data_IF_619703541321
#
_entry.id   IF_619703541321
#
_cell.length_a   1.000
_cell.length_b   1.000
_cell.length_c   1.000
_cell.angle_alpha   90.00
_cell.angle_beta   90.00
_cell.angle_gamma   90.00
#
_symmetry.space_group_name_H-M   'P 1'
#
loop_
_entity.id
_entity.type
_entity.pdbx_description
1 polymer ?
#
# COMPACT_ATOMS: atom_id res chain seq x y z
N UNK A 1 1.44 -19.30 19.03
CA UNK A 1 0.39 -18.01 18.91
C UNK A 1 -0.10 -17.80 17.08
N UNK A 2 -0.93 -17.15 16.81
CA UNK A 2 -1.42 -17.11 16.07
C UNK A 2 -0.33 -15.82 15.03
N UNK A 3 0.36 -16.43 13.97
CA UNK A 3 1.15 -14.68 13.16
C UNK A 3 0.30 -14.02 12.68
N UNK A 4 0.54 -12.65 12.89
CA UNK A 4 0.05 -11.64 12.28
C UNK A 4 0.40 -11.47 11.04
N UNK A 5 -1.20 -11.18 9.86
CA UNK A 5 -1.04 -11.62 8.40
C UNK A 5 -0.46 -10.09 7.71
N UNK A 6 0.49 -10.16 6.98
CA UNK A 6 0.90 -8.66 6.18
C UNK A 6 0.19 -8.51 5.12
N UNK A 7 -0.68 -7.41 4.70
CA UNK A 7 -1.56 -7.39 4.18
C UNK A 7 -1.22 -6.20 3.04
N UNK A 8 -0.54 -6.72 1.83
CA UNK A 8 -0.23 -5.66 0.79
C UNK A 8 -1.02 -5.17 0.13
N UNK A 9 -0.87 -4.01 -0.94
CA UNK A 9 -1.52 -3.47 -1.67
C UNK A 9 -1.45 -3.47 -2.65
N UNK A 10 -2.67 -3.83 -3.83
CA UNK A 10 -1.67 -3.86 -5.53
C UNK A 10 -2.97 -3.11 -6.40
N UNK A 11 -2.15 -2.60 -7.13
CA UNK A 11 -3.52 -1.64 -8.17
C UNK A 11 -3.72 -2.30 -9.49
N UNK A 12 -2.44 -3.32 -9.97
CA UNK A 12 -2.23 -3.63 -11.30
C UNK A 12 -1.73 -5.10 -10.67
N UNK A 13 -1.74 -6.19 -11.70
CA UNK A 13 -0.96 -7.64 -11.81
C UNK A 13 0.69 -7.75 -11.21
N UNK A 14 1.11 -6.38 -11.97
CA UNK A 14 3.05 -6.52 -11.67
C UNK A 14 3.10 -5.87 -9.94
N UNK A 15 2.59 -5.22 -9.86
CA UNK A 15 2.36 -4.62 -8.20
C UNK A 15 1.84 -6.03 -7.46
N UNK A 16 0.82 -7.01 -7.75
CA UNK A 16 0.75 -7.90 -7.14
C UNK A 16 1.64 -9.33 -7.20
N UNK A 17 2.20 -9.40 -7.92
CA UNK A 17 3.03 -10.26 -7.80
C UNK A 17 4.89 -10.37 -6.89
N UNK A 18 4.70 -8.22 -7.07
CA UNK A 18 5.95 -7.58 -6.42
C UNK A 18 5.98 -7.99 -5.09
N UNK A 19 4.65 -7.58 -4.79
CA UNK A 19 4.25 -7.52 -3.24
C UNK A 19 4.18 -8.96 -2.72
N UNK A 20 3.74 -10.20 -3.64
CA UNK A 20 3.88 -11.48 -2.79
C UNK A 20 5.79 -12.03 -2.87
N UNK A 21 5.77 -11.82 -4.06
CA UNK A 21 7.63 -12.09 -3.76
C UNK A 21 8.25 -11.85 -3.05
N UNK A 22 7.87 -10.22 -2.13
CA UNK A 22 8.79 -9.77 -1.32
C UNK A 22 8.31 -9.85 0.14
N UNK A 23 6.94 -11.00 0.05
CA UNK A 23 6.62 -11.72 1.28
C UNK A 23 5.77 -11.58 2.10
N UNK A 24 4.46 -10.82 1.31
CA UNK A 24 3.00 -10.30 1.69
C UNK A 24 2.34 -11.52 1.89
N UNK A 25 1.65 -11.74 3.13
CA UNK A 25 0.93 -12.81 3.69
C UNK A 25 -0.20 -12.54 2.46
N UNK A 26 -0.83 -11.79 2.36
CA UNK A 26 -1.79 -11.65 1.60
C UNK A 26 -2.37 -9.75 1.30
N UNK A 27 -2.69 -10.12 -0.34
CA UNK A 27 -2.95 -8.58 -1.02
C UNK A 27 -4.38 -8.15 -1.01
N UNK A 28 -4.56 -7.01 -1.36
CA UNK A 28 -6.20 -6.41 -1.31
C UNK A 28 -6.00 -5.50 -2.63
N UNK A 29 -6.66 -5.84 -3.35
CA UNK A 29 -7.02 -5.02 -4.57
C UNK A 29 -8.07 -4.58 -4.68
N UNK A 30 -8.40 -3.97 -6.07
CA UNK A 30 -10.20 -4.01 -6.54
C UNK A 30 -10.55 -4.19 -8.21
N UNK A 31 -11.34 -4.63 -8.06
CA UNK A 31 -12.14 -4.86 -9.49
C UNK A 31 -12.55 -3.88 -10.19
N UNK A 32 -12.59 -3.66 -11.26
CA UNK A 32 -13.30 -2.07 -12.22
C UNK A 32 -14.65 -1.70 -11.74
N UNK A 33 -15.19 -2.16 -10.75
CA UNK A 33 -16.59 -2.05 -9.76
C UNK A 33 -16.31 -1.73 -8.32
N UNK A 34 -17.23 -0.82 -7.85
CA UNK A 34 -17.25 -0.90 -6.35
C UNK A 34 -16.19 -0.50 -5.26
N UNK A 35 -14.61 -0.03 -6.01
CA UNK A 35 -13.72 0.41 -5.13
C UNK A 35 -13.68 1.72 -5.05
N UNK A 36 -13.32 2.11 -4.33
CA UNK A 36 -12.63 3.68 -3.83
C UNK A 36 -11.26 4.21 -4.54
N UNK A 37 -10.67 3.24 -5.72
CA UNK A 37 -9.49 3.54 -6.40
C UNK A 37 -9.81 3.87 -7.92
N UNK A 38 -11.16 4.07 -8.40
CA UNK A 38 -11.46 4.11 -9.93
C UNK A 38 -9.93 4.82 -10.85
N UNK A 39 -9.54 5.63 -10.52
CA UNK A 39 -7.84 6.23 -11.26
C UNK A 39 -7.11 5.53 -10.85
N UNK A 40 -6.72 4.00 -10.10
CA UNK A 40 -5.83 3.08 -10.68
C UNK A 40 -6.44 1.89 -11.62
N UNK A 41 -5.37 1.17 -12.11
CA UNK A 41 -5.93 0.06 -12.98
C UNK A 41 -6.42 -0.56 -13.04
N UNK A 42 -6.75 -1.32 -11.65
CA UNK A 42 -8.05 -2.03 -11.51
C UNK A 42 -8.02 -3.73 -12.17
N UNK A 43 -8.23 -4.33 -11.16
CA UNK A 43 -8.60 -5.48 -11.97
C UNK A 43 -9.62 -6.15 -12.91
N UNK A 44 -9.41 -6.73 -14.56
CA UNK A 44 -10.49 -6.97 -14.99
C UNK A 44 -10.72 -8.40 -14.24
N UNK A 45 -11.89 -9.11 -14.34
CA UNK A 45 -12.37 -10.55 -14.47
C UNK A 45 -11.38 -11.51 -14.67
N UNK A 46 -10.85 -11.21 -16.07
CA UNK A 46 -10.26 -12.46 -15.91
C UNK A 46 -8.53 -12.37 -15.00
N UNK A 47 -8.26 -10.67 -15.07
CA UNK A 47 -7.06 -10.73 -14.07
C UNK A 47 -7.06 -11.54 -12.34
N UNK A 48 -8.18 -10.71 -11.98
CA UNK A 48 -8.74 -11.78 -10.51
C UNK A 48 -8.54 -12.91 -10.96
N UNK A 49 -9.32 -13.77 -12.09
CA UNK A 49 -9.35 -15.14 -11.61
C UNK A 49 -7.35 -15.55 -11.96
N UNK A 50 -6.90 -14.89 -12.64
CA UNK A 50 -5.06 -15.24 -12.69
C UNK A 50 -4.53 -15.39 -11.31
N UNK A 51 -4.72 -13.87 -10.65
CA UNK A 51 -4.47 -13.33 -9.19
C UNK A 51 -4.54 -14.14 -8.25
N UNK A 52 -6.06 -14.48 -8.08
CA UNK A 52 -6.40 -15.90 -7.24
C UNK A 52 -6.05 -17.02 -7.48
N UNK A 53 -5.76 -17.74 -8.44
CA UNK A 53 -4.81 -19.05 -8.72
C UNK A 53 -3.51 -18.75 -8.54
N UNK A 54 -2.61 -17.55 -9.03
CA UNK A 54 -1.47 -17.54 -8.49
C UNK A 54 -0.89 -17.12 -6.97
N UNK A 55 -2.14 -16.51 -5.98
CA UNK A 55 -1.81 -16.71 -5.12
C UNK A 55 -1.73 -17.38 -4.22
N UNK A 56 -2.94 -18.72 -4.68
CA UNK A 56 -3.48 -19.72 -3.79
C UNK A 56 -2.49 -20.88 -4.11
N UNK A 57 -2.12 -20.96 -5.12
CA UNK A 57 -0.42 -21.84 -5.80
C UNK A 57 0.77 -21.83 -4.64
N UNK A 58 0.84 -20.65 -3.70
CA UNK A 58 1.72 -20.15 -2.96
C UNK A 58 1.25 -19.83 -1.70
N UNK A 59 -0.06 -20.68 -1.26
CA UNK A 59 -0.42 -20.52 0.06
C UNK A 59 -0.80 -19.01 0.43
N UNK A 60 -1.21 -17.83 -0.09
CA UNK A 60 -1.35 -16.28 -0.10
C UNK A 60 -2.56 -15.95 -0.72
N UNK A 61 -3.33 -15.24 0.46
CA UNK A 61 -4.50 -14.76 0.16
C UNK A 61 -4.43 -13.71 -0.39
N UNK A 62 -6.22 -13.24 -0.83
CA UNK A 62 -6.52 -12.16 -1.78
C UNK A 62 -7.87 -11.60 -1.40
N UNK A 63 -8.18 -10.46 -1.14
CA UNK A 63 -9.23 -9.44 -0.79
C UNK A 63 -9.25 -8.36 -1.53
N UNK A 64 -10.79 -8.71 -1.92
CA UNK A 64 -11.30 -7.33 -2.86
C UNK A 64 -11.99 -6.46 -2.10
N UNK A 65 -12.02 -5.05 -2.56
CA UNK A 65 -12.33 -4.08 -2.13
C UNK A 65 -13.92 -3.57 -2.71
N UNK A 66 -14.99 -3.77 -1.80
CA UNK A 66 -16.14 -3.23 -2.27
C UNK A 66 -16.19 -2.22 -1.17
N UNK A 67 -15.71 -1.13 -1.37
CA UNK A 67 -15.34 0.31 0.14
C UNK A 67 -16.11 1.29 -0.78
N UNK A 68 -16.74 1.42 -1.63
CA UNK A 68 -17.45 2.46 -2.24
C UNK A 68 -18.38 2.58 -0.92
N UNK A 69 -19.50 4.12 -1.53
CA UNK A 69 -20.57 4.49 -0.64
C UNK A 69 -21.03 4.19 -1.94
N UNK A 70 -22.67 3.56 -2.19
CA UNK A 70 -22.66 3.36 -3.29
C UNK A 70 -23.98 3.81 -3.36
N UNK A 71 -24.78 4.36 -4.64
CA UNK A 71 -25.66 5.03 -4.58
C UNK A 71 -27.05 3.68 -5.13
N UNK A 72 -28.83 3.82 -4.94
CA UNK A 72 -29.46 2.78 -4.75
C UNK A 72 -29.08 2.31 -6.60
N UNK A 73 -28.93 2.81 -7.49
CA UNK A 73 -28.38 2.16 -9.24
C UNK A 73 -27.54 1.14 -9.23
N UNK A 74 -26.25 1.46 -7.99
CA UNK A 74 -25.01 0.33 -7.95
C UNK A 74 -25.50 -0.73 -7.55
N UNK A 75 -26.22 -0.69 -6.47
CA UNK A 75 -26.43 -1.76 -5.49
C UNK A 75 -27.44 -2.84 -6.56
N UNK A 76 -27.98 -2.50 -7.63
CA UNK A 76 -28.64 -3.52 -8.24
C UNK A 76 -27.61 -4.65 -8.82
N UNK A 77 -26.49 -4.22 -9.61
CA UNK A 77 -25.00 -5.28 -10.40
C UNK A 77 -24.69 -5.84 -8.96
N UNK A 78 -24.41 -5.56 -8.07
CA UNK A 78 -23.62 -5.75 -6.60
C UNK A 78 -24.02 -7.46 -6.27
N UNK A 79 -25.11 -8.27 -6.40
CA UNK A 79 -24.96 -9.62 -5.80
C UNK A 79 -24.78 -10.10 -7.16
N UNK A 80 -24.68 -10.09 -8.58
CA UNK A 80 -23.56 -11.16 -9.82
C UNK A 80 -22.54 -10.77 -9.39
N UNK A 81 -21.71 -9.66 -8.95
CA UNK A 81 -20.32 -9.27 -8.83
C UNK A 81 -19.95 -10.39 -7.29
N UNK A 82 -20.81 -10.25 -6.58
CA UNK A 82 -21.00 -10.51 -5.28
C UNK A 82 -20.53 -12.70 -5.71
N UNK A 83 -21.36 -12.88 -6.44
CA UNK A 83 -21.39 -14.45 -7.01
C UNK A 83 -20.45 -14.90 -7.55
N UNK A 84 -19.92 -13.88 -8.49
CA UNK A 84 -18.70 -13.82 -9.37
C UNK A 84 -17.75 -13.97 -8.53
N UNK A 85 -16.95 -12.97 -7.78
CA UNK A 85 -16.15 -13.38 -6.59
C UNK A 85 -16.02 -14.30 -5.36
N UNK A 86 -17.11 -15.13 -5.51
CA UNK A 86 -17.38 -16.17 -4.48
C UNK A 86 -16.72 -17.71 -5.05
N UNK A 87 -17.47 -17.62 -6.85
CA UNK A 87 -16.68 -18.72 -7.71
C UNK A 87 -15.40 -18.41 -8.10
N UNK A 88 -14.90 -17.15 -8.15
CA UNK A 88 -13.47 -16.98 -8.32
C UNK A 88 -12.91 -17.72 -7.43
N UNK A 89 -12.96 -17.33 -5.93
CA UNK A 89 -12.43 -18.27 -5.56
C UNK A 89 -11.70 -16.78 -4.21
N UNK A 90 -12.41 -15.33 -4.50
CA UNK A 90 -11.06 -15.23 -3.55
C UNK A 90 -11.68 -15.33 -1.86
N UNK A 91 -10.42 -14.85 -1.13
CA UNK A 91 -10.89 -15.23 0.46
C UNK A 91 -11.60 -14.26 1.11
N UNK A 92 -11.75 -13.21 1.10
CA UNK A 92 -12.88 -12.24 1.57
C UNK A 92 -12.88 -10.97 1.07
N UNK A 93 -13.84 -10.08 1.14
CA UNK A 93 -14.30 -8.60 0.10
C UNK A 93 -14.17 -7.52 1.42
N UNK A 94 -13.45 -6.21 1.50
CA UNK A 94 -13.47 -5.33 2.36
C UNK A 94 -14.60 -4.54 1.93
N UNK A 95 -15.24 -3.96 2.88
CA UNK A 95 -16.66 -3.40 2.62
C UNK A 95 -16.72 -2.25 3.73
N UNK A 96 -17.54 -1.33 3.17
CA UNK A 96 -18.00 0.22 4.29
C UNK A 96 -19.09 0.44 4.80
N UNK A 97 -19.82 -0.11 3.63
CA UNK A 97 -21.60 0.43 3.09
C UNK A 97 -22.55 -0.70 4.01
N UNK A 98 -23.13 -0.40 5.29
CA UNK A 98 -24.41 -1.62 5.58
C UNK A 98 -24.78 -1.66 4.60
N UNK A 99 -25.69 -1.33 3.02
CA UNK A 99 -26.12 -1.99 2.34
C UNK A 99 -25.27 -3.03 1.14
N UNK A 100 -24.03 -2.62 1.14
CA UNK A 100 -23.28 -3.47 0.66
C UNK A 100 -22.95 -4.72 1.65
N UNK A 101 -22.95 -4.69 3.10
CA UNK A 101 -22.34 -5.80 3.63
C UNK A 101 -23.75 -6.57 3.68
N UNK A 102 -24.71 -6.00 3.40
CA UNK A 102 -26.05 -7.10 3.31
C UNK A 102 -26.05 -7.27 2.43
N UNK A 103 -25.81 -6.84 1.21
CA UNK A 103 -26.19 -7.73 0.02
C UNK A 103 -24.92 -8.76 -0.02
N UNK A 104 -23.52 -8.51 0.15
CA UNK A 104 -22.74 -9.90 0.44
C UNK A 104 -22.73 -10.98 1.15
N UNK A 105 -23.67 -10.55 2.93
CA UNK A 105 -24.09 -11.48 3.35
C UNK A 105 -25.26 -12.48 3.07
N UNK A 106 -25.99 -12.12 2.26
CA UNK A 106 -27.32 -12.32 1.51
C UNK A 106 -27.39 -13.56 -0.17
N UNK A 107 -25.71 -13.52 -0.40
CA UNK A 107 -25.81 -13.85 -2.14
C UNK A 107 -24.06 -14.15 -2.05
N UNK A 108 -23.73 -14.23 -0.46
CA UNK A 108 -22.61 -15.28 -0.45
C UNK A 108 -21.83 -15.82 0.66
N UNK A 109 -21.11 -16.96 0.75
CA UNK A 109 -20.36 -17.14 2.25
C UNK A 109 -18.72 -16.47 2.30
N UNK A 110 -18.66 -15.26 1.66
CA UNK A 110 -17.25 -14.67 1.32
C UNK A 110 -17.12 -13.88 2.93
N UNK A 111 -15.68 -14.11 3.47
CA UNK A 111 -15.43 -13.48 4.63
C UNK A 111 -15.65 -12.46 4.44
N UNK A 112 -16.05 -11.29 5.38
CA UNK A 112 -16.49 -9.88 5.43
C UNK A 112 -15.32 -9.03 6.41
N UNK A 113 -14.56 -8.49 5.91
CA UNK A 113 -13.67 -7.03 6.53
C UNK A 113 -14.43 -5.79 6.43
N UNK A 114 -14.31 -5.38 7.40
CA UNK A 114 -15.04 -3.96 7.74
C UNK A 114 -13.99 -3.10 7.51
N UNK A 115 -14.27 -2.18 6.43
CA UNK A 115 -13.59 -1.02 6.02
C UNK A 115 -12.88 -0.30 7.13
N UNK A 116 -11.87 0.44 6.99
CA UNK A 116 -11.52 1.83 7.46
C UNK A 116 -12.56 2.62 7.79
N UNK A 117 -13.11 3.22 6.53
CA UNK A 117 -13.51 3.93 6.26
C UNK A 117 -15.65 3.72 7.13
N UNK A 118 -15.52 3.00 8.00
CA UNK A 118 -17.12 2.25 8.61
C UNK A 118 -16.21 3.19 10.17
N UNK A 119 -15.34 3.89 10.04
CA UNK A 119 -14.72 4.66 11.13
C UNK A 119 -14.73 4.24 12.64
N UNK A 120 -14.26 3.25 12.64
CA UNK A 120 -14.22 2.45 14.05
C UNK A 120 -12.89 2.18 15.37
N UNK A 121 -13.51 3.02 16.03
CA UNK A 121 -12.45 3.36 16.98
C UNK A 121 -12.50 3.20 18.55
N UNK A 122 -13.64 2.10 18.54
CA UNK A 122 -14.20 1.38 19.78
C UNK A 122 -15.11 0.31 20.11
N UNK A 123 -14.53 -0.47 20.64
CA UNK A 123 -14.60 -1.78 21.06
C UNK A 123 -16.96 -2.07 20.88
N UNK A 124 -17.58 -1.49 20.96
CA UNK A 124 -19.01 -1.48 21.21
C UNK A 124 -19.49 -1.32 19.35
N UNK A 125 -18.36 -0.58 18.71
CA UNK A 125 -18.52 -0.73 17.24
C UNK A 125 -18.33 -1.98 16.91
N UNK A 126 -16.98 -2.79 16.96
CA UNK A 126 -16.27 -3.39 16.90
C UNK A 126 -17.20 -4.89 17.18
N UNK A 127 -17.86 -4.57 18.16
CA UNK A 127 -18.88 -5.51 18.65
C UNK A 127 -20.08 -5.83 17.85
N UNK A 128 -20.57 -4.80 17.56
CA UNK A 128 -21.89 -4.48 16.97
C UNK A 128 -21.61 -5.26 15.06
N UNK A 129 -20.40 -5.10 14.57
CA UNK A 129 -19.68 -6.01 13.57
C UNK A 129 -19.55 -7.17 13.48
N UNK A 130 -19.06 -7.49 14.45
CA UNK A 130 -19.00 -9.14 14.80
C UNK A 130 -20.41 -9.31 14.56
N UNK A 131 -21.13 -9.46 15.56
CA UNK A 131 -22.60 -9.97 16.06
C UNK A 131 -23.11 -9.66 14.59
N UNK A 132 -23.01 -8.53 13.75
CA UNK A 132 -23.33 -9.00 12.46
C UNK A 132 -23.23 -10.33 11.65
N UNK A 133 -21.87 -10.56 11.89
CA UNK A 133 -21.10 -11.62 11.05
C UNK A 133 -20.35 -11.17 10.63
N UNK A 134 -19.26 -9.92 10.57
CA UNK A 134 -18.10 -9.77 10.46
C UNK A 134 -16.81 -10.50 10.72
N UNK A 135 -15.98 -10.88 9.75
CA UNK A 135 -14.86 -11.83 10.53
C UNK A 135 -13.55 -10.52 10.66
N UNK A 136 -13.33 -9.64 10.14
CA UNK A 136 -12.37 -8.83 10.46
C UNK A 136 -12.46 -6.93 10.34
N UNK A 137 -12.63 -6.64 11.36
CA UNK A 137 -12.52 -4.97 11.28
C UNK A 137 -10.83 -4.01 11.14
N UNK A 138 -11.30 -3.50 10.19
CA UNK A 138 -9.81 -2.44 10.14
C UNK A 138 -10.40 -1.17 11.39
N UNK A 139 -9.51 -1.12 11.82
CA UNK A 139 -9.31 -0.10 12.64
C UNK A 139 -9.49 1.36 11.86
N UNK A 140 -9.90 2.31 12.48
CA UNK A 140 -9.79 3.93 12.10
C UNK A 140 -8.29 4.26 12.43
N UNK A 141 -7.40 5.01 11.41
CA UNK A 141 -6.19 5.38 11.91
C UNK A 141 -5.97 6.46 13.15
N UNK A 142 -7.33 6.87 13.47
CA UNK A 142 -7.55 8.05 14.48
C UNK A 142 -7.27 7.60 15.94
N UNK A 143 -6.91 6.10 16.06
CA UNK A 143 -6.77 5.24 17.40
C UNK A 143 -5.29 4.96 17.71
N UNK A 144 -5.46 4.86 19.51
CA UNK A 144 -4.08 5.10 20.11
C UNK A 144 -4.21 3.38 20.24
N UNK A 145 -2.79 2.63 21.09
CA UNK A 145 -2.38 1.20 20.87
C UNK A 145 -3.31 1.02 22.09
N UNK A 146 -3.77 1.94 23.35
CA UNK A 146 -4.38 1.66 24.33
C UNK A 146 -6.00 0.92 24.10
N UNK A 147 -6.45 1.59 23.13
CA UNK A 147 -8.08 1.60 22.69
C UNK A 147 -7.90 0.40 22.00
N UNK A 148 -6.85 -0.13 21.06
CA UNK A 148 -6.86 -1.45 20.34
C UNK A 148 -6.75 -2.51 21.40
N UNK A 149 -6.05 -2.13 22.30
CA UNK A 149 -6.02 -3.38 23.57
C UNK A 149 -7.12 -3.55 24.21
N UNK A 150 -7.95 -2.76 24.61
CA UNK A 150 -8.99 -2.50 25.50
C UNK A 150 -10.14 -3.37 24.37
N UNK A 151 -10.28 -2.63 22.75
CA UNK A 151 -10.78 -3.15 22.20
C UNK A 151 -10.76 -4.85 21.99
N UNK A 152 -9.45 -5.44 21.84
CA UNK A 152 -8.79 -6.70 21.63
C UNK A 152 -9.28 -7.89 23.37
N UNK A 153 -9.18 -6.54 24.40
CA UNK A 153 -9.91 -7.85 25.58
C UNK A 153 -11.42 -7.39 25.53
N UNK A 154 -12.41 -6.60 24.98
CA UNK A 154 -13.74 -6.83 25.37
C UNK A 154 -14.17 -7.21 24.07
N UNK A 155 -13.53 -7.58 22.74
CA UNK A 155 -14.22 -8.76 21.85
C UNK A 155 -12.83 -9.61 21.38
N UNK A 156 -12.54 -10.46 22.06
CA UNK A 156 -11.32 -11.28 21.62
C UNK A 156 -11.49 -12.28 20.14
N UNK A 157 -12.66 -12.55 19.91
CA UNK A 157 -13.17 -13.22 18.80
C UNK A 157 -12.96 -12.78 17.42
N UNK A 158 -12.74 -11.74 17.11
CA UNK A 158 -13.21 -10.78 15.87
C UNK A 158 -11.15 -10.21 15.49
N UNK A 159 -11.00 -10.47 14.07
CA UNK A 159 -9.72 -9.80 13.55
C UNK A 159 -9.64 -8.59 13.40
N UNK A 160 -8.37 -7.89 14.36
CA UNK A 160 -8.26 -6.51 14.33
C UNK A 160 -6.74 -6.44 13.11
N UNK A 161 -7.41 -5.77 12.36
CA UNK A 161 -6.36 -5.00 11.21
C UNK A 161 -6.51 -3.43 11.21
N UNK A 162 -5.21 -3.16 11.41
CA UNK A 162 -4.51 -1.46 11.47
C UNK A 162 -3.26 -1.37 10.59
N UNK A 163 -3.80 0.25 10.11
CA UNK A 163 -2.82 0.16 9.53
C UNK A 163 -1.32 0.72 9.62
N UNK A 164 0.13 0.11 8.92
CA UNK A 164 1.02 0.44 9.58
C UNK A 164 2.06 1.38 8.83
N UNK A 165 1.94 1.40 7.34
CA UNK A 165 2.57 2.11 6.52
C UNK A 165 1.72 2.56 5.65
N UNK A 166 2.01 4.03 5.11
CA UNK A 166 1.08 4.61 3.85
C UNK A 166 0.85 5.86 4.61
N UNK A 167 0.12 6.77 3.30
CA UNK A 167 -0.75 8.34 3.36
C UNK A 167 -1.24 8.23 4.22
N UNK A 168 -1.62 9.07 5.10
CA UNK A 168 -2.42 9.63 6.14
C UNK A 168 -3.35 10.39 5.11
N UNK A 169 -5.05 10.25 5.53
CA UNK A 169 -6.19 11.48 5.31
C UNK A 169 -6.52 12.45 6.56
N UNK A 170 -7.11 13.89 5.47
CA UNK A 170 -6.96 14.56 6.77
C UNK A 170 -8.53 14.88 7.23
N UNK A 171 -9.20 13.90 6.77
CA UNK A 171 -10.55 13.63 6.86
C UNK A 171 -10.86 12.24 7.54
N UNK A 172 -11.09 12.56 9.15
CA UNK A 172 -11.61 10.86 9.75
C UNK A 172 -12.24 9.53 8.62
N UNK A 173 -11.10 9.14 8.98
CA UNK A 173 -11.16 7.39 7.99
C UNK A 173 -11.26 7.95 6.80
N UNK A 174 -10.94 8.44 6.12
CA UNK A 174 -10.86 8.69 4.45
C UNK A 174 -12.41 9.84 4.18
N UNK A 175 -13.76 9.84 5.10
CA UNK A 175 -14.72 10.25 4.67
C UNK A 175 -14.41 11.69 4.35
N UNK A 176 -14.51 12.30 3.37
CA UNK A 176 -14.54 13.47 2.72
C UNK A 176 -15.72 14.52 1.90
N UNK A 177 -15.71 15.31 2.12
CA UNK A 177 -16.53 16.15 0.78
C UNK A 177 -16.00 16.99 0.49
N UNK A 178 -14.40 17.54 1.09
CA UNK A 178 -14.12 18.70 0.21
C UNK A 178 -13.60 18.73 -1.32
N UNK A 179 -13.49 17.21 -1.97
CA UNK A 179 -12.90 17.09 -3.12
C UNK A 179 -13.82 17.43 -3.61
N UNK A 180 -15.67 16.90 -3.68
CA UNK A 180 -16.45 16.98 -4.34
C UNK A 180 -17.02 18.46 -4.01
N UNK A 181 -17.59 19.26 -3.04
CA UNK A 181 -16.96 20.76 -3.02
C UNK A 181 -16.37 21.45 -3.54
N UNK A 182 -15.25 21.18 -3.83
CA UNK A 182 -14.53 22.03 -4.22
C UNK A 182 -14.00 21.67 -6.28
N UNK A 183 -14.58 20.43 -6.59
CA UNK A 183 -14.04 19.68 -7.68
C UNK A 183 -15.59 19.29 -8.60
N UNK A 184 -16.28 19.08 -8.10
CA UNK A 184 -17.60 18.26 -8.00
C UNK A 184 -17.48 16.70 -8.48
N UNK A 185 -15.67 16.42 -7.72
CA UNK A 185 -14.99 14.67 -8.01
C UNK A 185 -15.32 14.42 -6.41
N UNK A 186 -16.31 13.51 -6.00
CA UNK A 186 -16.74 12.62 -5.00
C UNK A 186 -15.28 11.73 -4.84
N UNK A 187 -14.81 11.84 -3.40
CA UNK A 187 -13.82 11.04 -2.92
C UNK A 187 -14.77 9.86 -2.51
N UNK A 188 -15.53 9.99 -1.84
CA UNK A 188 -16.26 8.91 -1.71
C UNK A 188 -16.58 7.55 -2.20
N UNK A 189 -16.72 7.98 -3.43
CA UNK A 189 -17.19 7.37 -4.85
C UNK A 189 -15.74 7.02 -5.63
N UNK A 190 -14.51 7.04 -5.07
CA UNK A 190 -13.12 7.00 -5.69
C UNK A 190 -12.62 7.83 -6.21
N UNK A 191 -13.36 9.40 -6.63
CA UNK A 191 -12.84 10.20 -7.41
C UNK A 191 -11.87 11.60 -6.45
N UNK A 192 -11.00 11.18 -5.57
CA UNK A 192 -10.59 11.93 -4.93
C UNK A 192 -9.39 12.99 -5.34
N UNK A 193 -10.00 14.27 -5.56
CA UNK A 193 -8.70 15.56 -6.14
C UNK A 193 -7.90 15.77 -5.90
N UNK A 194 -7.74 15.32 -4.39
CA UNK A 194 -7.18 15.87 -3.23
C UNK A 194 -6.63 16.98 -3.20
N UNK A 195 -7.94 17.84 -2.94
CA UNK A 195 -8.07 19.42 -2.41
C UNK A 195 -7.70 19.63 -1.79
N UNK A 196 -7.25 18.86 -0.25
CA UNK A 196 -6.49 19.19 0.79
C UNK A 196 -5.38 19.50 0.69
N UNK A 197 -4.34 18.84 -0.89
CA UNK A 197 -3.33 19.14 -0.61
C UNK A 197 -3.08 20.56 -2.11
N UNK A 198 -4.05 21.78 -2.39
CA UNK A 198 -4.19 22.63 -3.24
C UNK A 198 -3.44 23.51 -2.56
N UNK A 199 -3.21 24.32 -3.06
CA UNK A 199 -2.33 26.11 -2.81
C UNK A 199 -4.07 26.63 -2.31
N UNK A 200 -4.20 27.21 -1.14
CA UNK A 200 -5.02 28.26 -0.75
C UNK A 200 -3.91 29.43 0.36
N UNK A 201 -5.10 30.57 0.72
CA UNK A 201 -4.71 31.43 1.29
C UNK A 201 -5.53 31.44 2.58
N UNK A 202 -5.74 30.64 3.74
CA UNK A 202 -6.24 31.11 4.84
C UNK A 202 -6.31 32.33 5.48
N UNK A 203 -7.70 33.24 5.69
CA UNK A 203 -7.56 34.35 6.43
C UNK A 203 -8.93 33.81 7.75
N UNK A 204 -7.90 33.79 8.57
CA UNK A 204 -9.17 34.18 9.88
C UNK A 204 -9.78 35.18 9.70
N UNK A 205 -11.26 35.46 10.04
CA UNK A 205 -11.64 36.61 10.11
C UNK A 205 -11.40 37.20 11.71
N UNK A 206 -11.38 36.50 12.54
CA UNK A 206 -11.32 36.53 14.17
C UNK A 206 -9.96 36.73 14.85
N UNK A 207 -9.16 36.12 13.76
CA UNK A 207 -7.77 36.15 14.23
C UNK A 207 -7.02 37.61 13.02
N UNK A 208 -6.99 38.51 12.93
CA UNK A 208 -6.20 39.70 11.44
C UNK A 208 -4.87 39.64 12.27
N UNK A 209 -4.49 38.75 11.09
CA UNK A 209 -2.83 38.96 11.26
C UNK A 209 -2.12 37.84 11.85
N UNK A 210 -2.94 36.60 12.13
CA UNK A 210 -2.66 35.79 12.05
C UNK A 210 -2.56 34.68 10.55
N UNK A 211 -1.55 34.77 9.94
CA UNK A 211 -2.03 33.88 8.83
C UNK A 211 -1.38 32.33 9.15
N UNK A 212 -2.48 31.21 8.87
CA UNK A 212 -2.09 29.59 8.81
C UNK A 212 -0.89 29.82 7.85
N UNK A 213 0.41 29.28 7.92
CA UNK A 213 1.19 28.86 6.41
C UNK A 213 0.03 27.50 5.74
N UNK A 214 0.59 28.68 4.42
CA UNK A 214 0.00 27.85 3.43
C UNK A 214 1.38 27.82 2.64
N UNK A 215 1.77 26.37 2.38
CA UNK A 215 3.44 26.42 1.71
C UNK A 215 2.52 25.64 0.42
N UNK A 216 3.78 26.51 -0.73
CA UNK A 216 3.63 26.38 -1.83
C UNK A 216 4.93 26.29 -2.45
N UNK A 217 4.86 24.59 -3.37
CA UNK A 217 5.97 24.38 -4.53
C UNK A 217 5.45 24.34 -5.78
N UNK A 218 6.03 24.00 -6.61
CA UNK A 218 5.89 23.75 -7.92
C UNK A 218 4.60 22.48 -8.11
N UNK A 219 4.30 21.45 -7.48
CA UNK A 219 3.65 20.69 -7.12
C UNK A 219 2.02 21.15 -6.35
N UNK A 220 2.00 22.45 -6.23
CA UNK A 220 0.97 22.76 -5.45
C UNK A 220 1.21 23.22 -4.01
N UNK A 221 -0.44 23.43 -3.41
CA UNK A 221 0.07 23.97 -1.75
C UNK A 221 -0.89 22.94 -1.22
N UNK A 222 -0.31 23.27 -0.01
CA UNK A 222 -0.82 22.06 1.31
C UNK A 222 -1.19 22.35 2.29
N UNK A 223 -2.41 22.57 2.64
CA UNK A 223 -3.27 23.32 3.60
C UNK A 223 -3.32 22.43 4.95
N UNK A 224 -3.54 20.94 4.93
CA UNK A 224 -3.16 20.30 6.03
C UNK A 224 -2.25 19.18 5.50
N UNK A 225 -0.77 19.31 4.85
CA UNK A 225 -0.15 18.23 4.36
C UNK A 225 0.61 17.14 5.54
N UNK A 226 -0.76 16.10 5.88
CA UNK A 226 -0.05 15.04 6.68
C UNK A 226 1.31 14.55 6.40
N UNK A 227 1.94 13.97 6.96
CA UNK A 227 3.00 13.45 6.90
C UNK A 227 2.55 11.63 6.75
N UNK A 228 3.29 10.95 5.83
CA UNK A 228 3.24 9.70 6.08
C UNK A 228 3.26 8.71 7.24
N UNK A 229 1.83 8.24 7.23
CA UNK A 229 2.05 6.67 8.87
C UNK A 229 3.50 6.14 8.44
N UNK A 230 4.13 6.07 9.41
CA UNK A 230 5.31 4.74 9.43
C UNK A 230 5.59 4.20 10.71
N UNK A 231 5.07 2.68 10.97
CA UNK A 231 5.12 2.77 12.09
C UNK A 231 6.58 1.05 12.62
N UNK A 232 7.47 1.18 12.07
CA UNK A 232 7.92 0.28 12.18
C UNK A 232 8.85 0.49 13.42
N UNK A 233 9.34 1.45 14.17
CA UNK A 233 9.95 1.47 15.44
C UNK A 233 9.09 1.00 16.59
N UNK A 234 7.69 0.50 16.42
CA UNK A 234 6.59 0.06 17.33
C UNK A 234 5.94 -0.95 16.88
N UNK A 235 6.45 -1.66 15.88
CA UNK A 235 5.92 -3.30 15.66
C UNK A 235 5.65 -4.38 16.59
N UNK A 236 6.47 -3.96 17.31
CA UNK A 236 6.23 -5.37 18.64
C UNK A 236 5.00 -4.83 19.42
N UNK A 237 5.12 -3.21 20.01
CA UNK A 237 3.71 -3.01 20.70
C UNK A 237 2.34 -3.17 19.77
N UNK A 238 2.40 -3.15 18.38
CA UNK A 238 1.47 -3.40 17.85
C UNK A 238 0.58 -4.37 17.74
N UNK A 239 1.81 -5.86 17.59
CA UNK A 239 1.36 -6.92 17.98
C UNK A 239 1.29 -7.06 19.53
N UNK A 240 1.85 -6.75 20.35
CA UNK A 240 1.71 -7.24 21.44
C UNK A 240 -0.04 -6.82 21.75
N UNK A 241 -0.36 -5.14 21.23
CA UNK A 241 -1.73 -4.91 21.23
C UNK A 241 -3.02 -5.79 20.68
N UNK A 242 -2.36 -7.00 19.91
CA UNK A 242 -3.38 -8.26 19.66
C UNK A 242 -4.05 -8.04 18.63
N UNK A 243 -2.98 -7.41 17.63
CA UNK A 243 -3.52 -6.98 15.97
C UNK A 243 -3.15 -8.62 15.25
N UNK A 244 -3.86 -8.52 14.35
CA UNK A 244 -4.14 -10.09 13.27
C UNK A 244 -3.55 -9.28 12.15
N UNK A 245 -3.60 -8.34 11.89
CA UNK A 245 -3.62 -7.97 10.18
C UNK A 245 -2.74 -6.74 10.46
N UNK A 246 -1.46 -6.67 9.77
CA UNK A 246 -0.83 -5.35 9.25
C UNK A 246 -1.17 -4.88 7.93
N UNK A 247 -1.55 -3.98 7.84
CA UNK A 247 -1.96 -2.98 6.39
C UNK A 247 -1.17 -2.46 6.09
N UNK A 248 -0.64 -2.19 4.67
CA UNK A 248 -0.21 -0.91 3.98
C UNK A 248 -0.94 -0.23 3.20
N UNK A 249 -0.94 0.81 3.31
CA UNK A 249 -1.46 1.79 2.08
C UNK A 249 -0.65 2.03 1.18
N UNK A 250 -0.81 2.27 -0.28
CA UNK A 250 -0.73 2.53 -1.75
C UNK A 250 -0.77 1.65 -2.51
N UNK A 251 -2.00 1.71 -2.77
CA UNK A 251 -2.52 0.85 -3.99
C UNK A 251 -2.01 1.95 -5.46
N UNK A 252 -2.09 3.42 -5.13
CA UNK A 252 -1.18 4.25 -6.41
C UNK A 252 -0.28 4.20 -6.30
N UNK A 253 0.83 3.77 -5.37
CA UNK A 253 2.21 3.69 -5.43
C UNK A 253 2.82 2.93 -6.47
N UNK A 254 3.62 2.94 -7.00
CA UNK A 254 5.00 2.22 -7.98
C UNK A 254 5.24 0.70 -7.50
N UNK A 255 5.55 0.03 -7.96
CA UNK A 255 6.08 -1.47 -7.79
C UNK A 255 7.48 -1.56 -6.33
N UNK A 256 8.42 -0.07 -6.32
CA UNK A 256 9.61 0.09 -5.81
C UNK A 256 9.02 0.40 -4.62
N UNK A 257 8.06 1.10 -4.29
CA UNK A 257 7.59 1.68 -2.64
C UNK A 257 6.64 0.70 -2.21
N UNK A 258 5.94 -0.67 -3.16
CA UNK A 258 5.06 -1.85 -2.75
C UNK A 258 6.08 -2.57 -1.82
N UNK A 259 7.04 -3.17 -2.83
CA UNK A 259 7.97 -4.18 -2.37
C UNK A 259 9.16 -3.14 -1.06
N UNK A 260 9.58 -2.54 -1.53
CA UNK A 260 10.40 -2.25 0.04
C UNK A 260 9.70 -2.41 1.30
N UNK A 261 8.24 -1.36 1.27
CA UNK A 261 7.48 -1.54 2.45
C UNK A 261 7.18 -2.98 3.16
N UNK A 262 6.84 -3.63 1.75
CA UNK A 262 6.84 -5.15 1.86
C UNK A 262 7.90 -6.12 2.90
N UNK A 263 9.13 -5.85 2.57
CA UNK A 263 10.07 -6.75 2.47
C UNK A 263 10.57 -6.06 3.96
N UNK A 264 10.38 -4.88 4.08
CA UNK A 264 11.03 -4.31 5.62
C UNK A 264 9.86 -4.71 6.44
N UNK A 265 8.76 -4.69 6.76
CA UNK A 265 7.78 -5.30 7.78
C UNK A 265 7.75 -6.62 7.59
N UNK A 266 7.96 -7.31 6.75
CA UNK A 266 8.22 -8.71 6.66
C UNK A 266 8.97 -9.25 7.55
N UNK A 267 10.39 -8.84 7.48
CA UNK A 267 11.46 -8.67 8.02
C UNK A 267 11.47 -8.42 9.69
N UNK A 268 10.59 -6.92 9.93
CA UNK A 268 10.32 -6.70 11.15
C UNK A 268 9.04 -7.83 11.85
N UNK A 269 8.43 -8.73 11.45
CA UNK A 269 7.49 -9.28 11.74
C UNK A 269 8.30 -11.06 11.27
N UNK A 270 9.12 -11.41 11.32
CA UNK A 270 10.10 -12.27 11.07
C UNK A 270 10.98 -12.08 12.38
N UNK A 271 11.67 -11.06 12.56
CA UNK A 271 12.26 -11.02 14.11
C UNK A 271 11.68 -11.13 15.38
N UNK A 272 10.45 -10.10 15.26
CA UNK A 272 9.53 -10.25 16.10
C UNK A 272 8.95 -12.02 16.76
N UNK A 273 8.56 -12.63 15.90
CA UNK A 273 8.45 -14.27 15.74
C UNK A 273 9.48 -14.87 16.32
N UNK A 274 10.77 -14.83 16.09
CA UNK A 274 11.98 -15.39 15.92
C UNK A 274 12.12 -15.67 18.02
N UNK A 275 11.12 -14.53 18.24
CA UNK A 275 11.44 -14.24 19.75
C UNK A 275 12.23 -13.52 20.72
N UNK A 276 13.32 -12.53 19.86
CA UNK A 276 14.01 -11.77 20.12
C UNK A 276 14.25 -10.59 18.74
N UNK A 277 13.04 -9.84 19.47
CA UNK A 277 12.63 -8.33 18.56
C UNK A 277 13.82 -7.88 19.12
N UNK A 278 14.39 -7.20 18.05
CA UNK A 278 15.60 -6.03 18.15
C UNK A 278 15.50 -5.13 16.81
N UNK A 279 14.75 -4.00 17.31
CA UNK A 279 14.60 -2.51 15.98
C UNK A 279 16.07 -2.78 15.16
N UNK A 280 15.61 -2.87 14.06
CA UNK A 280 17.17 -2.67 12.99
C UNK A 280 16.78 -1.08 12.35
N UNK A 281 17.82 -0.57 12.41
CA UNK A 281 17.72 0.84 11.66
C UNK A 281 17.38 0.43 10.29
N UNK A 282 18.48 -0.58 9.22
CA UNK A 282 18.13 -0.35 8.29
C UNK A 282 16.78 -0.10 8.07
N UNK A 283 15.62 -1.19 8.71
CA UNK A 283 14.38 -0.60 8.26
C UNK A 283 13.84 0.51 7.89
N UNK A 284 14.03 1.82 9.08
CA UNK A 284 14.33 2.92 8.40
C UNK A 284 14.60 3.34 7.50
N UNK A 285 15.82 2.93 7.35
CA UNK A 285 16.81 3.38 6.27
C UNK A 285 16.20 2.96 4.96
N UNK A 286 15.94 2.14 4.59
CA UNK A 286 15.22 1.09 3.66
C UNK A 286 13.54 2.22 3.30
N UNK A 287 13.11 2.24 4.12
CA UNK A 287 11.76 2.87 4.05
C UNK A 287 11.77 4.56 3.45
N UNK A 288 12.97 4.70 3.79
CA UNK A 288 13.28 6.38 3.61
C UNK A 288 13.85 6.77 2.38
N UNK A 289 14.41 5.36 1.29
CA UNK A 289 15.19 4.79 0.17
C UNK A 289 13.78 5.42 -1.06
N UNK A 290 11.90 5.25 -0.75
CA UNK A 290 11.46 5.41 -1.04
C UNK A 290 10.56 6.96 -1.04
N UNK A 291 9.62 7.03 -2.07
CA UNK A 291 8.44 8.30 -1.95
C UNK A 291 7.99 8.71 -1.00
N UNK A 292 8.38 9.75 -0.01
CA UNK A 292 7.63 9.62 1.03
C UNK A 292 7.17 10.84 1.26
N UNK A 293 6.56 11.03 2.71
CA UNK A 293 6.02 13.11 2.87
C UNK A 293 6.87 13.35 4.04
N UNK A 294 7.81 12.82 4.58
CA UNK A 294 8.42 12.27 5.93
C UNK A 294 7.19 11.39 6.60
N UNK A 295 7.74 11.29 8.08
CA UNK A 295 7.06 10.09 8.50
C UNK A 295 6.38 10.20 10.06
N UNK A 296 5.40 9.48 10.31
CA UNK A 296 4.63 10.02 12.25
C UNK A 296 4.51 8.51 12.27
N UNK A 297 4.48 8.29 13.47
CA UNK A 297 3.22 7.07 14.32
C UNK A 297 1.63 7.49 14.55
N UNK A 298 1.69 8.69 13.63
CA UNK A 298 0.13 9.04 13.76
C UNK A 298 -0.61 9.46 14.95
N UNK A 299 -1.84 8.55 15.32
CA UNK A 299 -2.24 8.60 16.24
C UNK A 299 -1.74 7.31 17.74
N UNK A 300 -1.16 6.38 17.26
CA UNK A 300 -0.97 5.38 17.92
C UNK A 300 -0.70 6.10 19.54
N UNK A 301 0.06 7.05 20.29
CA UNK A 301 0.61 7.23 20.90
C UNK A 301 -0.90 8.23 21.68
N UNK A 302 -1.94 8.12 21.40
CA UNK A 302 -3.04 9.46 21.43
C UNK A 302 -3.13 10.67 20.63
N UNK A 303 -3.35 11.36 21.13
CA UNK A 303 -3.56 12.76 19.71
C UNK A 303 -2.33 13.41 18.89
N UNK A 304 -2.66 12.76 18.24
CA UNK A 304 -1.65 13.62 16.72
C UNK A 304 -1.08 14.97 17.25
N UNK A 305 -0.52 15.68 17.41
CA UNK A 305 0.15 17.12 17.53
C UNK A 305 0.37 17.44 15.88
N UNK A 306 0.68 18.70 16.09
CA UNK A 306 1.33 19.28 15.18
C UNK A 306 2.43 18.89 14.52
N UNK A 307 3.21 18.08 15.22
CA UNK A 307 4.33 17.33 14.93
C UNK A 307 3.98 16.00 13.77
N UNK A 308 2.84 15.72 13.56
CA UNK A 308 2.02 14.71 12.74
C UNK A 308 2.10 15.30 11.10
N UNK A 309 2.61 16.90 10.94
CA UNK A 309 2.25 17.44 9.91
C UNK A 309 3.31 18.04 9.43
N UNK A 310 3.53 18.77 7.93
CA UNK A 310 4.80 18.35 7.22
C UNK A 310 4.77 19.84 6.63
N UNK A 311 5.26 20.78 7.89
CA UNK A 311 5.31 22.06 7.52
C UNK A 311 6.36 22.67 7.07
N UNK A 312 7.50 21.73 7.36
CA UNK A 312 9.05 22.40 7.50
C UNK A 312 9.53 22.09 6.02
N UNK A 313 9.10 21.52 5.20
CA UNK A 313 9.50 21.12 4.11
C UNK A 313 9.36 21.53 2.87
N UNK A 314 9.85 22.38 2.24
CA UNK A 314 9.68 22.75 0.84
C UNK A 314 9.16 22.04 -0.16
N UNK A 315 9.60 20.85 0.11
CA UNK A 315 9.08 19.82 -0.93
C UNK A 315 8.17 18.39 -0.23
N UNK A 316 7.34 18.30 -0.95
CA UNK A 316 6.15 17.77 -0.50
C UNK A 316 6.68 15.94 -0.39
N UNK A 317 7.71 15.63 -0.91
CA UNK A 317 7.94 14.47 -1.15
C UNK A 317 9.84 14.30 -0.85
N UNK A 318 10.29 13.87 -0.43
CA UNK A 318 11.13 12.90 -0.02
C UNK A 318 12.02 11.92 -0.45
N UNK A 319 12.54 11.17 -1.82
CA UNK A 319 13.64 10.53 -1.35
C UNK A 319 14.54 10.26 -1.93
N UNK A 320 15.70 9.19 -1.58
CA UNK A 320 16.89 8.96 -1.24
C UNK A 320 17.06 8.51 -2.48
N UNK A 321 16.73 7.07 -2.83
CA UNK A 321 17.09 6.24 -4.08
C UNK A 321 15.67 6.53 -5.60
N UNK A 322 16.12 5.88 -6.32
CA UNK A 322 15.18 5.75 -7.52
C UNK A 322 15.45 4.38 -8.02
N UNK A 323 13.90 3.95 -8.49
CA UNK A 323 14.18 2.53 -9.08
C UNK A 323 14.55 2.91 -10.56
N UNK A 324 15.67 1.60 -11.28
CA UNK A 324 15.88 1.93 -12.48
C UNK A 324 16.08 1.03 -13.48
N UNK A 325 15.55 -0.08 -12.77
CA UNK A 325 15.30 -1.63 -13.60
C UNK A 325 14.65 -2.43 -12.77
N UNK A 326 14.41 -3.84 -13.10
CA UNK A 326 13.51 -4.78 -12.46
C UNK A 326 14.17 -5.84 -13.60
N UNK A 327 14.69 -7.25 -12.68
CA UNK A 327 14.96 -8.44 -13.63
C UNK A 327 13.80 -8.81 -13.72
N UNK A 328 13.35 -9.49 -15.13
CA UNK A 328 12.07 -10.03 -15.49
C UNK A 328 12.25 -11.14 -15.73
N UNK A 329 13.79 -11.82 -16.09
CA UNK A 329 13.68 -13.16 -16.26
C UNK A 329 14.97 -13.85 -15.91
N UNK A 330 15.42 -14.74 -15.36
CA UNK A 330 16.65 -15.32 -15.35
C UNK A 330 16.78 -16.85 -16.61
N UNK A 331 18.05 -16.13 -17.66
CA UNK A 331 17.81 -16.70 -18.87
C UNK A 331 19.00 -18.00 -18.26
N UNK A 332 19.89 -17.86 -17.86
CA UNK A 332 20.69 -19.18 -17.48
C UNK A 332 21.45 -18.73 -15.87
N UNK A 333 22.37 -19.37 -15.59
CA UNK A 333 23.14 -18.83 -14.44
C UNK A 333 23.74 -17.69 -14.58
N UNK A 334 24.11 -17.00 -15.24
CA UNK A 334 24.66 -15.75 -15.42
C UNK A 334 23.85 -14.61 -16.44
N UNK A 335 23.11 -15.00 -16.60
CA UNK A 335 21.72 -14.45 -18.33
C UNK A 335 20.93 -14.07 -17.56
N UNK A 336 20.67 -12.51 -17.63
CA UNK A 336 19.78 -12.23 -17.17
C UNK A 336 19.02 -10.99 -18.31
N UNK A 337 17.53 -11.16 -17.97
CA UNK A 337 16.63 -10.27 -19.19
C UNK A 337 16.36 -9.16 -17.93
N UNK A 338 15.94 -7.70 -18.28
CA UNK A 338 16.12 -6.77 -17.70
C UNK A 338 15.32 -5.73 -17.94
N UNK A 339 14.07 -5.10 -17.42
CA UNK A 339 13.42 -3.94 -17.82
C UNK A 339 13.63 -2.98 -17.43
N UNK A 340 14.01 -1.96 -18.26
CA UNK A 340 14.71 -0.61 -17.65
C UNK A 340 13.37 0.15 -17.79
N UNK A 341 13.57 1.05 -16.15
CA UNK A 341 12.30 1.55 -15.77
C UNK A 341 12.60 3.16 -15.75
N UNK A 342 13.73 3.49 -15.48
CA UNK A 342 14.53 4.86 -15.52
C UNK A 342 16.29 4.71 -16.72
N UNK A 343 16.84 5.71 -16.87
CA UNK A 343 17.49 5.78 -18.21
C UNK A 343 18.52 5.25 -17.17
N UNK A 344 19.62 4.06 -17.89
CA UNK A 344 20.81 3.28 -17.23
C UNK A 344 21.98 3.06 -17.89
N UNK A 345 23.26 3.61 -17.41
CA UNK A 345 24.55 2.99 -18.59
C UNK A 345 25.04 2.36 -17.80
N UNK A 346 26.07 1.46 -18.96
CA UNK A 346 27.52 1.29 -18.85
C UNK A 346 28.03 1.06 -17.47
N UNK A 347 28.82 0.78 -16.64
CA UNK A 347 29.69 1.53 -15.46
C UNK A 347 28.92 1.81 -14.16
N UNK A 348 27.87 2.23 -14.81
CA UNK A 348 26.78 3.12 -13.27
C UNK A 348 26.61 2.09 -12.32
N UNK A 349 27.52 2.40 -11.22
CA UNK A 349 26.78 2.09 -9.71
C UNK A 349 25.22 2.28 -9.35
N UNK A 350 24.97 0.65 -9.04
CA UNK A 350 23.50 0.19 -8.38
C UNK A 350 23.38 -0.34 -7.69
N UNK A 351 21.71 -0.49 -6.85
CA UNK A 351 22.22 -1.48 -6.27
C UNK A 351 21.07 -2.76 -6.24
N UNK A 352 21.41 -3.56 -6.23
CA UNK A 352 20.33 -4.87 -6.14
C UNK A 352 19.48 -5.10 -5.02
N UNK A 353 17.94 -5.36 -5.11
CA UNK A 353 16.71 -4.68 -4.45
C UNK A 353 16.23 -6.16 -3.99
N UNK A 354 16.54 -7.14 -3.43
CA UNK A 354 15.46 -8.40 -2.90
C UNK A 354 15.01 -8.43 -1.82
N UNK A 355 13.79 -9.87 -1.57
CA UNK A 355 13.21 -9.91 -0.08
C UNK A 355 13.69 -9.65 0.86
N UNK A 356 15.50 -9.61 0.34
CA UNK A 356 16.45 -9.56 1.97
C UNK A 356 16.57 -8.54 2.11
N UNK A 357 16.94 -7.79 3.14
CA UNK A 357 16.96 -6.56 4.04
C UNK A 357 17.97 -6.33 3.44
N UNK A 358 19.19 -6.90 3.52
CA UNK A 358 20.57 -6.34 3.05
C UNK A 358 20.34 -6.12 1.37
N UNK A 359 20.59 -5.23 0.68
CA UNK A 359 20.88 -4.63 -0.60
C UNK A 359 22.33 -4.85 -0.94
N UNK A 360 22.56 -5.10 -2.39
CA UNK A 360 24.00 -5.78 -2.91
C UNK A 360 24.73 -4.88 -3.82
N UNK A 361 25.84 -4.45 -3.57
CA UNK A 361 25.78 -2.93 -4.84
C UNK A 361 26.77 -3.87 -5.90
N UNK A 362 26.14 -2.92 -6.96
CA UNK A 362 26.54 -3.45 -8.48
C UNK A 362 27.17 -2.95 -9.26
N UNK A 363 28.06 -3.24 -10.18
CA UNK A 363 28.06 -2.08 -11.43
C UNK A 363 27.48 -2.72 -12.59
N UNK A 364 26.51 -1.70 -13.02
CA UNK A 364 25.89 -2.29 -14.70
C UNK A 364 27.00 -2.78 -15.43
N UNK A 365 26.37 -3.98 -15.88
CA UNK A 365 27.87 -4.24 -16.77
C UNK A 365 27.36 -4.26 -18.68
N UNK A 366 27.57 -4.58 -19.74
CA UNK A 366 27.65 -4.48 -20.83
C UNK A 366 26.30 -4.80 -21.00
N UNK A 367 25.17 -3.98 -21.46
CA UNK A 367 23.99 -4.14 -21.85
C UNK A 367 23.77 -4.82 -23.46
N UNK A 368 23.25 -5.73 -23.92
CA UNK A 368 22.36 -6.06 -25.04
C UNK A 368 21.17 -5.53 -25.18
N UNK A 369 20.56 -4.43 -26.16
CA UNK A 369 19.32 -4.10 -26.21
C UNK A 369 18.72 -5.34 -26.67
N UNK A 370 17.00 -5.67 -26.49
CA UNK A 370 15.94 -6.71 -27.44
C UNK A 370 15.08 -5.75 -27.95
N UNK A 371 14.68 -6.33 -29.32
CA UNK A 371 13.78 -5.68 -30.03
C UNK A 371 12.76 -6.03 -29.68
N UNK A 372 11.55 -5.40 -29.71
CA UNK A 372 10.14 -5.96 -29.04
C UNK A 372 9.74 -7.32 -29.95
N UNK A 373 10.23 -8.55 -30.62
CA UNK A 373 10.07 -9.43 -30.23
C UNK A 373 11.07 -10.62 -29.54
N UNK A 374 11.72 -9.64 -28.74
CA UNK A 374 13.21 -10.24 -27.97
C UNK A 374 14.22 -10.75 -28.26
N UNK A 375 14.50 -10.08 -29.69
CA UNK A 375 15.91 -10.82 -30.27
C UNK A 375 17.17 -9.52 -29.97
N UNK A 376 17.89 -10.28 -29.80
CA UNK A 376 18.90 -9.59 -29.67
C UNK A 376 19.78 -8.42 -30.57
N UNK A 377 19.85 -6.72 -30.58
CA UNK A 377 19.97 -6.00 -31.35
C UNK A 377 21.51 -5.52 -31.42
N UNK A 378 21.94 -5.10 -30.81
CA UNK A 378 23.32 -4.44 -30.51
C UNK A 378 23.72 -4.25 -28.49
N UNK A 379 24.65 -4.10 -29.07
CA UNK A 379 25.29 -3.36 -27.40
C UNK A 379 25.34 -2.33 -27.13
N UNK A 380 25.12 -1.80 -26.23
CA UNK A 380 24.32 -0.20 -25.66
C UNK A 380 25.13 0.15 -24.73
N UNK A 381 25.84 1.83 -24.52
CA UNK A 381 26.37 2.33 -23.36
C UNK A 381 25.14 2.25 -22.79
N UNK A 382 23.96 2.87 -23.11
CA UNK A 382 22.69 3.55 -22.35
C UNK A 382 21.38 2.85 -22.69
N UNK A 383 20.93 2.88 -21.85
CA UNK A 383 19.31 1.97 -22.69
C UNK A 383 18.21 3.22 -21.37
N UNK A 384 17.20 3.30 -22.36
CA UNK A 384 15.82 4.38 -21.91
C UNK A 384 14.98 3.58 -21.29
N UNK A 385 14.04 4.25 -20.66
CA UNK A 385 12.77 3.73 -20.12
C UNK A 385 11.68 2.82 -21.10
N UNK A 386 11.45 1.86 -20.09
CA UNK A 386 10.25 1.13 -21.31
C UNK A 386 11.33 -0.27 -22.18
N UNK A 387 12.33 0.49 -22.56
CA UNK A 387 13.38 -0.96 -23.09
C UNK A 387 14.03 -2.05 -22.46
N UNK A 388 14.30 -3.24 -22.78
CA UNK A 388 14.72 -4.56 -22.26
C UNK A 388 15.83 -4.71 -22.72
N UNK A 389 17.13 -4.98 -21.78
CA UNK A 389 18.15 -5.26 -22.39
C UNK A 389 18.82 -7.20 -21.50
N UNK A 390 19.25 -7.29 -22.35
CA UNK A 390 20.32 -8.54 -21.53
C UNK A 390 21.66 -8.24 -21.24
N UNK A 391 21.73 -8.62 -20.02
CA UNK A 391 22.90 -8.68 -19.53
C UNK A 391 23.87 -10.04 -19.06
N UNK A 392 24.92 -9.73 -19.10
CA UNK A 392 25.87 -11.19 -18.42
C UNK A 392 26.47 -10.60 -17.10
N UNK A 393 25.93 -11.58 -15.96
CA UNK A 393 26.78 -11.04 -14.48
C UNK A 393 27.00 -12.41 -13.68
N UNK A 394 28.07 -13.07 -13.19
CA UNK A 394 28.25 -13.89 -11.83
C UNK A 394 27.86 -13.38 -10.34
N UNK A 395 27.15 -12.19 -10.35
CA UNK A 395 26.56 -11.73 -9.39
C UNK A 395 24.72 -12.64 -9.37
N UNK A 396 24.56 -13.04 -8.28
CA UNK A 396 23.30 -13.72 -8.54
C UNK A 396 22.37 -12.91 -8.62
N UNK A 397 20.62 -13.26 -9.22
CA UNK A 397 19.96 -12.40 -9.58
C UNK A 397 18.29 -13.15 -9.26
N UNK A 398 17.60 -12.75 -8.65
CA UNK A 398 16.16 -13.85 -9.48
C UNK A 398 14.91 -12.62 -9.67
N UNK A 399 14.01 -13.76 -10.53
CA UNK A 399 13.24 -12.82 -11.41
C UNK A 399 12.75 -12.14 -9.63
N UNK A 400 12.13 -10.64 -10.34
CA UNK A 400 11.24 -9.90 -9.54
C UNK A 400 11.96 -9.04 -8.58
N UNK A 401 13.48 -8.73 -8.53
CA UNK A 401 14.93 -8.25 -7.70
C UNK A 401 14.85 -6.97 -8.95
N UNK A 402 15.02 -6.06 -8.30
CA UNK A 402 15.23 -4.48 -8.54
C UNK A 402 16.33 -3.71 -8.70
N UNK A 403 16.34 -2.92 -9.21
CA UNK A 403 17.97 -2.45 -9.78
C UNK A 403 17.67 -0.71 -9.02
N UNK A 404 18.48 -0.44 -8.38
CA UNK A 404 18.07 1.13 -7.78
C UNK A 404 18.97 1.97 -7.78
N UNK A 405 19.11 3.18 -7.80
CA UNK A 405 20.52 4.40 -7.70
C UNK A 405 20.14 5.28 -6.31
N UNK A 406 21.31 5.72 -5.77
CA UNK A 406 20.90 6.67 -4.84
C UNK A 406 21.02 7.84 -5.83
N UNK A 407 20.22 8.97 -5.21
CA UNK A 407 19.50 10.24 -5.63
C UNK A 407 20.78 11.25 -5.34
#
# INVERSE_FOLDING_TARGET
MKKAELLAPAGNMEKFKMALHYGADAVYLGGKMFNLRAGSNNFSDEELEEAVQYAHERGKRIYVTLNIIPHNDELETLPEYVKFLEKVGVDGVIVADLGVFQVVKENSNLNISISTQASNTNWRSVKMWKDMGAKRVVLAREISLEHIKEIREKVPDIELEVFVHGAMCMAISGRCLLSNYMTGRDANRGDCAQACRWKYSLVEETRPGETMPVYEDEHGTYIFNSKDLCTIEMIDKILDAGVDSLKIEGRMKGIYYVSNCVKVYKDALNSYYSGNFEYNPEWRTELESISNRSYTEGFYHGKAGVESLNYNNRNSYSQTHKLVAKIEKKLSDNEYLVAIRNKLFVGQEVQIVSPEIKVRDFIMPEMILLDKMGRETESVESANPNSFVKIKTDIPMDELDMLRIVL
#
